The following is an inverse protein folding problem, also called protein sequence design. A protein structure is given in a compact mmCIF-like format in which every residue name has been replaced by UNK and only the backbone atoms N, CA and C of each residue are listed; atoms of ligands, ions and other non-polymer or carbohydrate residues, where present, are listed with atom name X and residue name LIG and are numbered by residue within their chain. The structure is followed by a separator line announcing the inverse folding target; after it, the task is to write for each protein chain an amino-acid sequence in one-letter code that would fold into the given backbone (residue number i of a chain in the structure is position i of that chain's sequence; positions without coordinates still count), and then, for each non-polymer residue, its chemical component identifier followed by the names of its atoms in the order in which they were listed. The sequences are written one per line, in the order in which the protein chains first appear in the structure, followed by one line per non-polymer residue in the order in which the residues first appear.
data_IF_309848678303
#
_entry.id   IF_309848678303
#
_cell.length_a   1.000
_cell.length_b   1.000
_cell.length_c   1.000
_cell.angle_alpha   90.00
_cell.angle_beta   90.00
_cell.angle_gamma   90.00
#
_symmetry.space_group_name_H-M   'P 1'
#
loop_
_entity.id
_entity.type
_entity.pdbx_description
1 polymer ?
#
# COMPACT_ATOMS: atom_id res chain seq x y z
N UNK A 1 -17.30 -3.18 -18.37
CA UNK A 1 -15.78 -3.41 -17.46
C UNK A 1 -14.96 -4.67 -18.16
N UNK A 2 -13.95 -4.51 -19.06
CA UNK A 2 -13.28 -5.49 -19.43
C UNK A 2 -12.97 -6.59 -18.69
N UNK A 3 -12.73 -8.02 -18.79
CA UNK A 3 -12.53 -8.99 -17.78
C UNK A 3 -11.33 -8.69 -17.00
N UNK A 4 -10.21 -8.27 -17.90
CA UNK A 4 -8.93 -7.65 -17.75
C UNK A 4 -8.43 -6.84 -17.15
N UNK A 5 -9.40 -5.93 -17.33
CA UNK A 5 -9.60 -4.53 -16.81
C UNK A 5 -9.95 -4.35 -15.48
N UNK A 6 -11.27 -5.58 -15.38
CA UNK A 6 -11.50 -5.61 -14.01
C UNK A 6 -10.69 -6.03 -12.82
N UNK A 7 -9.45 -7.48 -13.88
CA UNK A 7 -8.08 -8.14 -12.89
C UNK A 7 -7.16 -6.75 -12.54
N UNK A 8 -7.22 -6.03 -13.46
CA UNK A 8 -6.11 -4.95 -12.54
C UNK A 8 -6.79 -4.07 -11.95
N UNK A 9 -7.87 -3.61 -11.62
CA UNK A 9 -8.39 -3.02 -11.00
C UNK A 9 -8.38 -3.57 -9.72
N UNK A 10 -8.54 -4.58 -9.28
CA UNK A 10 -8.68 -5.41 -8.12
C UNK A 10 -7.44 -5.98 -7.53
N UNK A 11 -6.53 -5.83 -8.38
CA UNK A 11 -4.90 -5.89 -8.23
C UNK A 11 -4.41 -4.59 -7.66
N UNK A 12 -5.14 -3.87 -8.52
CA UNK A 12 -4.52 -2.35 -7.73
C UNK A 12 -5.33 -1.91 -6.42
N UNK A 13 -6.31 -2.21 -6.51
CA UNK A 13 -6.91 -1.78 -4.83
C UNK A 13 -6.24 -3.00 -4.01
N UNK A 14 -6.30 -4.15 -4.66
CA UNK A 14 -5.54 -4.78 -3.51
C UNK A 14 -3.45 -4.42 -2.90
N UNK A 15 -2.94 -3.82 -3.92
CA UNK A 15 -1.75 -3.24 -3.48
C UNK A 15 -1.74 -2.01 -3.14
N UNK A 16 -2.85 -1.22 -3.17
CA UNK A 16 -2.95 0.08 -2.27
C UNK A 16 -3.83 -0.73 -0.70
N UNK A 17 -4.63 -1.07 -0.53
CA UNK A 17 -4.97 -1.59 0.74
C UNK A 17 -3.65 -2.24 1.74
N UNK A 18 -2.81 -3.13 0.90
CA UNK A 18 -1.51 -3.68 1.57
C UNK A 18 -0.81 -2.76 2.21
N UNK A 19 -0.38 -1.66 0.81
CA UNK A 19 0.37 -0.53 1.04
C UNK A 19 -0.22 0.19 2.04
N UNK A 20 -1.27 1.16 2.21
CA UNK A 20 -1.73 1.84 3.16
C UNK A 20 -1.66 1.24 4.76
N UNK A 21 -2.54 -0.50 4.74
CA UNK A 21 -2.53 -0.79 6.14
C UNK A 21 -0.88 -0.97 6.59
N UNK A 22 -0.17 -1.69 5.57
CA UNK A 22 1.55 -1.70 5.96
C UNK A 22 2.58 -0.51 6.46
N UNK A 23 1.50 0.71 5.80
CA UNK A 23 2.37 1.71 6.31
C UNK A 23 1.85 2.31 7.55
N UNK A 24 0.93 2.27 7.65
CA UNK A 24 0.32 2.45 9.48
C UNK A 24 0.90 1.66 10.04
N UNK A 25 0.71 0.43 9.93
CA UNK A 25 1.02 -0.34 11.35
C UNK A 25 2.80 -0.39 10.93
N UNK A 26 3.62 0.14 10.25
CA UNK A 26 4.77 0.63 10.65
C UNK A 26 5.04 1.54 11.12
N UNK A 27 4.14 2.22 11.10
CA UNK A 27 4.43 4.04 12.02
C UNK A 27 3.87 3.31 12.78
N UNK A 28 3.03 2.68 13.42
CA UNK A 28 2.49 2.56 14.73
C UNK A 28 3.53 1.67 15.64
N UNK A 29 4.59 0.73 14.72
CA UNK A 29 5.67 -0.12 15.43
C UNK A 29 5.07 -1.19 16.28
N UNK A 30 3.42 -1.62 16.53
CA UNK A 30 3.02 -1.92 17.59
C UNK A 30 3.66 -3.36 18.46
N UNK A 31 4.76 -4.22 17.56
CA UNK A 31 5.65 -4.96 18.17
C UNK A 31 6.80 -4.08 18.68
N UNK A 32 6.96 -2.91 18.48
CA UNK A 32 8.31 -2.61 19.36
C UNK A 32 7.63 -2.01 20.66
N UNK A 33 8.71 -2.56 21.63
CA UNK A 33 8.53 -2.03 23.13
C UNK A 33 9.78 -0.90 23.22
N UNK A 34 9.91 0.24 23.90
CA UNK A 34 11.12 0.74 24.25
C UNK A 34 11.27 1.08 26.21
N UNK A 35 12.43 0.59 25.90
CA UNK A 35 13.03 0.22 27.24
C UNK A 35 12.75 1.82 28.58
N UNK A 36 12.45 2.81 27.97
CA UNK A 36 12.02 4.43 28.09
C UNK A 36 10.96 4.96 28.35
N UNK A 37 10.09 3.71 27.84
CA UNK A 37 8.74 4.82 26.97
C UNK A 37 7.96 3.79 27.35
N UNK A 38 6.83 3.93 28.07
CA UNK A 38 5.35 3.27 29.11
C UNK A 38 4.22 3.43 27.13
N UNK A 39 4.90 3.77 26.19
CA UNK A 39 3.88 3.76 24.90
C UNK A 39 4.69 3.41 24.14
N UNK A 40 4.77 1.98 23.77
CA UNK A 40 5.32 1.31 22.84
C UNK A 40 5.12 1.96 21.27
N UNK A 41 4.45 3.31 21.12
CA UNK A 41 4.58 3.91 19.54
C UNK A 41 5.48 4.73 19.38
N UNK A 42 6.26 5.20 19.99
CA UNK A 42 7.74 6.25 20.14
C UNK A 42 8.56 5.59 19.73
N UNK A 43 8.77 4.57 19.56
CA UNK A 43 10.58 4.26 19.02
C UNK A 43 10.99 4.49 18.07
N UNK A 44 12.38 4.89 18.07
CA UNK A 44 13.06 5.48 16.97
C UNK A 44 13.04 4.10 15.68
N UNK A 45 12.51 4.40 14.80
CA UNK A 45 12.19 3.86 13.36
C UNK A 45 14.00 3.14 13.02
N UNK A 46 14.01 1.51 13.24
CA UNK A 46 15.18 1.37 12.68
C UNK A 46 15.08 1.12 11.06
N UNK A 47 16.40 1.37 10.79
CA UNK A 47 16.53 1.04 9.36
C UNK A 47 15.86 0.47 8.23
N UNK A 48 15.56 -1.17 9.02
CA UNK A 48 14.36 -1.76 8.50
C UNK A 48 13.25 -1.64 8.24
N UNK A 49 12.87 -1.05 9.16
CA UNK A 49 11.27 -0.49 9.40
C UNK A 49 11.12 0.75 8.13
N UNK A 50 12.32 1.82 8.11
CA UNK A 50 11.68 2.67 7.34
C UNK A 50 11.78 1.73 5.58
N UNK A 51 12.57 1.10 5.84
CA UNK A 51 13.03 0.38 4.03
C UNK A 51 11.78 -0.44 4.01
N UNK A 52 10.86 -0.98 4.78
CA UNK A 52 9.42 -1.84 5.36
C UNK A 52 8.24 -0.58 4.30
N UNK A 53 8.69 0.37 4.97
CA UNK A 53 7.44 1.88 5.13
C UNK A 53 7.63 2.08 3.61
N UNK A 54 8.95 2.01 3.21
CA UNK A 54 9.65 2.38 1.58
C UNK A 54 8.55 1.98 0.60
N UNK A 55 9.06 0.51 0.67
CA UNK A 55 7.99 -0.43 0.13
C UNK A 55 7.03 -0.75 -0.10
N UNK A 56 5.83 -0.47 1.26
CA UNK A 56 4.28 -0.09 1.47
C UNK A 56 4.22 0.74 0.21
N UNK A 57 4.64 2.17 0.51
CA UNK A 57 4.65 3.74 -0.09
C UNK A 57 4.56 3.37 -1.75
N UNK A 58 5.60 2.23 -2.01
CA UNK A 58 5.80 2.37 -3.51
C UNK A 58 5.02 1.53 -3.78
N UNK A 59 4.20 0.53 -3.19
CA UNK A 59 2.91 -0.85 -2.84
C UNK A 59 1.57 0.42 -3.51
N UNK A 60 1.64 1.22 -2.42
CA UNK A 60 0.45 2.02 -2.80
C UNK A 60 0.21 3.20 -4.29
N UNK A 61 1.60 3.38 -4.35
CA UNK A 61 1.41 4.31 -6.23
C UNK A 61 1.68 2.83 -7.20
N UNK A 62 1.81 2.60 -6.98
CA UNK A 62 1.82 1.09 -7.83
C UNK A 62 0.40 0.93 -8.04
N UNK A 63 -0.57 0.77 -6.81
CA UNK A 63 -1.83 0.22 -6.67
C UNK A 63 -2.61 1.65 -7.38
N UNK A 64 -2.13 2.88 -7.19
CA UNK A 64 -3.06 4.05 -7.25
C UNK A 64 -3.25 4.04 -9.10
N UNK A 65 -1.46 3.87 -9.70
CA UNK A 65 -1.70 3.79 -10.85
C UNK A 65 -2.44 2.64 -12.04
N UNK A 66 -2.32 1.42 -11.39
CA UNK A 66 -3.20 0.50 -11.62
C UNK A 66 -4.31 0.71 -11.64
N UNK A 67 -5.18 1.37 -10.74
CA UNK A 67 -6.34 1.87 -10.84
C UNK A 67 -7.15 3.00 -11.74
N UNK A 68 -5.91 4.32 -11.79
CA UNK A 68 -5.57 4.71 -12.79
C UNK A 68 -5.89 4.48 -14.54
N UNK A 69 -5.34 3.69 -15.13
CA UNK A 69 -5.29 2.68 -15.63
C UNK A 69 -6.48 1.94 -15.64
N UNK A 70 -7.15 1.41 -15.36
CA UNK A 70 -7.99 0.57 -15.19
C UNK A 70 -9.35 1.36 -15.30
N UNK A 71 -9.32 2.57 -14.96
CA UNK A 71 -10.43 3.16 -14.74
C UNK A 71 -10.13 4.19 -16.40
N UNK A 72 -9.13 4.55 -16.62
CA UNK A 72 -9.07 5.91 -17.97
C UNK A 72 -8.70 5.10 -19.13
N UNK A 73 -8.66 3.57 -19.19
CA UNK A 73 -8.72 2.99 -20.35
C UNK A 73 -9.64 3.24 -21.20
N UNK A 74 -9.45 3.15 -22.84
CA UNK A 74 -10.92 3.63 -23.94
C UNK A 74 -11.78 2.51 -23.68
N UNK A 75 -12.95 2.03 -22.93
CA UNK A 75 -13.55 0.85 -23.25
C UNK A 75 -14.25 0.52 -24.71
N UNK A 76 -13.50 -0.30 -25.02
CA UNK A 76 -13.11 -0.88 -26.65
C UNK A 76 -14.70 -1.57 -26.80
N UNK A 77 -15.46 -1.21 -27.52
CA UNK A 77 -16.34 -1.79 -27.96
C UNK A 77 -16.22 -2.83 -28.91
N UNK A 78 -16.39 -3.99 -28.35
CA UNK A 78 -16.84 -5.13 -28.97
C UNK A 78 -17.86 -4.17 -30.00
N UNK A 79 -17.63 -4.53 -31.35
CA UNK A 79 -19.23 -4.75 -32.56
C UNK A 79 -19.43 -6.14 -32.25
#
# INVERSE_FOLDING_TARGET
MDRDRRRIAVLGVALLVIGVVGTAVFLAQPWRTCPYDDTPAACSALPQDVAATVGFLISVLIGAVLIIFAVRGPASRRG
#
